data_IF_930869284997
#
_entry.id   IF_930869284997
#
_cell.length_a   1.000
_cell.length_b   1.000
_cell.length_c   1.000
_cell.angle_alpha   90.00
_cell.angle_beta   90.00
_cell.angle_gamma   90.00
#
_symmetry.space_group_name_H-M   'P 1'
#
loop_
_entity.id
_entity.type
_entity.pdbx_description
1 polymer ?
#
# COMPACT_ATOMS: atom_id res chain seq x y z
N UNK A 1 -81.92 53.50 6.78
CA UNK A 1 -81.11 53.79 7.98
C UNK A 1 -80.41 52.37 8.60
N UNK A 2 -79.51 52.59 9.39
CA UNK A 2 -78.63 51.62 9.41
C UNK A 2 -77.15 51.84 9.04
N UNK A 3 -76.21 52.58 9.20
CA UNK A 3 -74.88 52.66 9.18
C UNK A 3 -74.07 51.38 9.19
N UNK A 4 -72.29 51.07 8.46
CA UNK A 4 -71.55 51.64 9.03
C UNK A 4 -70.19 51.27 8.74
N UNK A 5 -69.21 52.04 8.79
CA UNK A 5 -67.78 52.25 8.84
C UNK A 5 -67.25 51.60 7.54
N UNK A 6 -66.47 52.52 6.93
CA UNK A 6 -65.53 52.49 6.34
C UNK A 6 -64.18 51.44 7.49
N UNK A 7 -63.79 50.54 6.76
CA UNK A 7 -62.93 49.78 7.08
C UNK A 7 -61.29 50.70 6.68
N UNK A 8 -59.88 50.93 7.44
CA UNK A 8 -58.78 51.38 7.35
C UNK A 8 -58.07 50.52 6.15
N UNK A 9 -57.44 51.12 5.26
CA UNK A 9 -56.68 50.73 4.29
C UNK A 9 -55.50 49.89 5.16
N UNK A 10 -55.51 48.62 5.71
CA UNK A 10 -54.44 47.96 6.10
C UNK A 10 -53.61 47.97 4.82
N UNK A 11 -52.68 49.46 4.74
CA UNK A 11 -51.81 49.19 3.94
C UNK A 11 -50.34 48.06 4.46
N UNK A 12 -50.67 46.67 3.55
CA UNK A 12 -49.88 45.83 3.19
C UNK A 12 -48.72 46.23 3.52
N UNK A 13 -47.51 45.92 4.80
CA UNK A 13 -46.73 46.01 5.21
C UNK A 13 -45.82 44.79 4.11
N UNK A 14 -45.51 45.13 2.92
CA UNK A 14 -44.44 44.47 2.50
C UNK A 14 -43.38 44.08 3.48
N UNK A 15 -43.30 42.81 3.97
CA UNK A 15 -42.57 42.21 4.78
C UNK A 15 -41.17 42.35 4.18
N UNK A 16 -40.06 42.71 4.27
CA UNK A 16 -38.82 43.19 3.63
C UNK A 16 -37.92 41.46 3.39
N UNK A 17 -38.67 41.28 2.17
CA UNK A 17 -38.00 40.18 1.51
C UNK A 17 -36.58 39.71 2.34
N UNK A 18 -36.46 39.37 3.48
CA UNK A 18 -35.29 38.86 3.98
C UNK A 18 -34.12 37.88 2.50
N UNK A 19 -33.35 39.00 2.49
CA UNK A 19 -31.98 38.36 1.29
C UNK A 19 -31.55 36.53 1.89
N UNK A 20 -32.05 35.78 1.64
CA UNK A 20 -31.91 34.38 1.93
C UNK A 20 -30.29 34.58 1.64
N UNK A 21 -29.27 34.78 2.52
CA UNK A 21 -28.11 35.44 2.21
C UNK A 21 -27.48 34.28 0.85
N UNK A 22 -26.60 34.64 0.21
CA UNK A 22 -25.75 33.28 -0.64
C UNK A 22 -25.50 32.65 -0.03
N UNK A 23 -24.86 32.51 1.01
CA UNK A 23 -24.60 31.12 1.88
C UNK A 23 -25.69 30.29 1.90
N UNK A 24 -26.70 30.82 2.35
CA UNK A 24 -28.16 29.84 2.65
C UNK A 24 -28.58 29.11 1.17
N UNK A 25 -28.45 29.85 0.30
CA UNK A 25 -28.42 29.26 -1.37
C UNK A 25 -27.58 28.63 -1.81
N UNK A 26 -26.05 28.81 -1.68
CA UNK A 26 -25.04 27.93 -1.68
C UNK A 26 -25.18 26.43 -1.02
N UNK A 27 -25.10 26.68 0.79
CA UNK A 27 -25.71 25.57 1.48
C UNK A 27 -27.27 24.44 0.74
N UNK A 28 -27.69 24.82 0.09
CA UNK A 28 -29.22 24.51 -0.28
C UNK A 28 -28.51 23.77 -1.60
N UNK A 29 -27.40 24.26 -2.62
CA UNK A 29 -26.78 23.68 -3.86
C UNK A 29 -26.19 22.01 -3.21
N UNK A 30 -26.63 20.88 -3.40
CA UNK A 30 -26.27 19.68 -2.72
C UNK A 30 -24.79 19.42 -2.87
N UNK A 31 -24.02 19.59 -4.29
CA UNK A 31 -22.72 19.66 -4.84
C UNK A 31 -21.93 20.88 -3.70
N UNK A 32 -21.99 21.66 -3.25
CA UNK A 32 -21.62 22.62 -2.54
C UNK A 32 -21.57 22.16 -0.96
N UNK A 33 -22.38 22.02 -0.37
CA UNK A 33 -23.16 21.09 0.42
C UNK A 33 -21.95 19.79 0.90
N UNK A 34 -22.03 19.12 -0.13
CA UNK A 34 -20.90 17.48 -0.37
C UNK A 34 -19.88 17.88 0.11
N UNK A 35 -19.11 19.29 -0.75
CA UNK A 35 -17.52 19.76 -0.77
C UNK A 35 -17.29 20.14 -0.11
N UNK A 36 -18.03 20.98 1.30
CA UNK A 36 -18.07 21.43 2.29
C UNK A 36 -17.72 20.75 4.04
N UNK A 37 -18.48 19.61 3.18
CA UNK A 37 -18.15 18.37 4.42
C UNK A 37 -17.12 17.55 3.53
N UNK A 38 -16.61 17.60 2.67
CA UNK A 38 -15.33 16.65 2.30
C UNK A 38 -13.92 17.70 2.51
N UNK A 39 -13.92 19.30 3.18
CA UNK A 39 -13.31 20.09 2.85
C UNK A 39 -12.12 19.74 4.18
N UNK A 40 -12.70 18.94 5.49
CA UNK A 40 -11.78 18.86 6.80
C UNK A 40 -10.26 17.68 6.13
N UNK A 41 -11.31 17.24 5.43
CA UNK A 41 -10.09 15.13 4.42
C UNK A 41 -9.04 16.40 3.74
N UNK A 42 -9.75 16.67 3.20
CA UNK A 42 -9.48 17.49 1.31
C UNK A 42 -7.84 18.48 2.51
N UNK A 43 -7.90 19.38 3.49
CA UNK A 43 -7.50 20.38 3.94
C UNK A 43 -6.10 19.30 4.62
N UNK A 44 -6.37 18.35 5.30
CA UNK A 44 -5.97 17.25 6.13
C UNK A 44 -4.36 16.78 5.21
N UNK A 45 -5.14 15.86 3.58
CA UNK A 45 -4.35 15.67 2.47
C UNK A 45 -3.93 16.90 1.97
N UNK A 46 -3.96 17.81 1.98
CA UNK A 46 -3.57 18.58 1.36
C UNK A 46 -2.01 19.17 2.27
N UNK A 47 -2.16 19.58 3.62
CA UNK A 47 -0.85 19.68 4.83
C UNK A 47 -0.40 18.28 5.02
N UNK A 48 -0.54 17.49 4.95
CA UNK A 48 -0.32 15.88 5.57
C UNK A 48 0.34 15.39 4.88
N UNK A 49 -0.20 15.60 3.16
CA UNK A 49 0.73 14.11 2.40
C UNK A 49 1.06 15.02 1.43
N UNK A 50 0.17 16.39 0.36
CA UNK A 50 0.74 17.28 -0.55
C UNK A 50 2.01 18.16 -0.13
N UNK A 51 1.70 18.50 1.14
CA UNK A 51 2.73 19.75 1.11
C UNK A 51 4.24 19.39 1.19
N UNK A 52 4.76 18.60 2.07
CA UNK A 52 5.67 17.11 2.56
C UNK A 52 6.05 16.93 1.05
N UNK A 53 5.03 16.68 0.39
CA UNK A 53 5.98 15.48 -1.09
C UNK A 53 5.88 16.84 -1.85
N UNK A 54 5.96 18.13 -1.89
CA UNK A 54 6.06 19.38 -2.97
C UNK A 54 7.27 19.57 -2.34
N UNK A 55 7.58 19.51 -0.79
CA UNK A 55 8.42 20.28 -0.24
C UNK A 55 9.76 19.49 -0.61
N UNK A 56 9.73 18.10 -0.55
CA UNK A 56 10.87 17.19 -1.19
C UNK A 56 11.40 17.26 -2.08
N UNK A 57 10.59 17.77 -3.02
CA UNK A 57 10.70 17.90 -4.36
C UNK A 57 11.30 19.08 -4.82
N UNK A 58 10.87 20.04 -3.96
CA UNK A 58 12.11 21.58 -3.80
C UNK A 58 13.43 21.28 -3.01
N UNK A 59 13.65 20.37 -1.59
CA UNK A 59 14.87 19.84 -1.00
C UNK A 59 15.75 19.11 -2.19
N UNK A 60 14.95 18.45 -2.59
CA UNK A 60 16.16 17.46 -3.85
C UNK A 60 16.56 18.40 -4.73
N UNK A 61 16.07 19.64 -5.20
CA UNK A 61 16.92 20.56 -6.40
C UNK A 61 17.98 21.97 -5.32
N UNK A 62 18.24 21.38 -3.76
CA UNK A 62 18.88 22.00 -3.38
C UNK A 62 20.39 21.46 -3.36
N UNK A 63 21.58 21.97 -3.12
CA UNK A 63 22.90 20.96 -2.37
C UNK A 63 22.53 21.30 -0.79
N UNK A 64 23.53 20.28 -0.21
CA UNK A 64 23.60 19.83 1.01
C UNK A 64 23.37 20.66 2.25
N UNK A 65 23.64 22.41 2.08
CA UNK A 65 23.48 22.97 2.95
C UNK A 65 22.20 23.77 3.38
N UNK A 66 21.55 23.47 1.97
CA UNK A 66 19.77 24.05 1.73
C UNK A 66 20.08 25.84 1.56
N UNK A 67 20.93 26.14 0.98
CA UNK A 67 20.99 27.56 1.10
C UNK A 67 22.02 27.69 -0.60
N UNK A 68 21.75 26.83 -1.51
CA UNK A 68 21.60 26.60 -3.06
C UNK A 68 20.81 25.83 -3.99
N UNK A 69 20.63 26.52 -5.07
CA UNK A 69 19.92 25.56 -5.71
C UNK A 69 20.87 24.94 -6.35
N UNK A 70 20.85 24.08 -6.69
CA UNK A 70 21.47 23.21 -7.76
C UNK A 70 21.06 22.18 -8.51
N UNK A 71 19.84 22.54 -9.16
CA UNK A 71 18.63 22.03 -10.24
C UNK A 71 18.34 20.23 -9.90
N UNK A 72 19.16 19.80 -11.21
CA UNK A 72 19.34 18.10 -11.02
C UNK A 72 20.58 17.47 -10.52
N UNK A 73 21.12 18.14 -9.37
CA UNK A 73 22.90 18.16 -9.66
C UNK A 73 22.78 16.69 -8.69
N UNK A 74 21.73 16.76 -7.84
CA UNK A 74 21.65 15.48 -6.88
C UNK A 74 21.51 14.33 -7.18
N UNK A 75 20.60 13.91 -8.27
CA UNK A 75 20.30 13.14 -9.66
C UNK A 75 21.64 12.59 -10.17
N UNK A 76 21.99 13.42 -10.55
CA UNK A 76 23.31 13.54 -11.65
C UNK A 76 24.28 12.61 -10.65
N UNK A 77 24.00 13.05 -9.69
CA UNK A 77 25.60 12.66 -8.73
C UNK A 77 25.03 10.90 -8.33
N UNK A 78 23.86 10.80 -8.04
CA UNK A 78 22.98 9.49 -7.58
C UNK A 78 22.70 8.32 -9.23
N UNK A 79 23.18 9.23 -10.24
CA UNK A 79 23.06 7.95 -11.39
C UNK A 79 24.74 7.52 -11.66
N UNK A 80 25.51 8.48 -10.96
CA UNK A 80 27.47 7.93 -11.25
C UNK A 80 27.66 6.87 -9.66
N UNK A 81 26.79 6.27 -9.20
CA UNK A 81 27.40 5.88 -8.00
C UNK A 81 26.73 4.26 -7.95
N UNK A 82 27.62 3.61 -8.19
CA UNK A 82 27.14 1.86 -7.87
C UNK A 82 26.37 1.70 -6.88
N UNK A 83 26.79 2.20 -5.41
CA UNK A 83 25.60 2.22 -4.59
C UNK A 83 23.75 2.50 -4.80
N UNK A 84 23.76 3.51 -5.42
CA UNK A 84 22.43 3.89 -5.88
C UNK A 84 21.89 3.01 -6.42
N UNK A 85 22.09 2.38 -7.66
CA UNK A 85 22.05 1.31 -8.45
C UNK A 85 21.87 -0.50 -7.88
N UNK A 86 22.99 -0.26 -6.53
CA UNK A 86 22.88 -1.29 -5.99
C UNK A 86 21.16 -1.57 -4.75
N UNK A 87 20.94 -0.39 -4.76
CA UNK A 87 19.61 0.18 -3.85
C UNK A 87 18.25 0.04 -5.14
N UNK A 88 18.40 0.36 -5.89
CA UNK A 88 17.49 0.44 -7.08
C UNK A 88 17.23 -1.00 -7.38
N UNK A 89 18.27 -1.89 -7.62
CA UNK A 89 18.18 -3.63 -7.77
C UNK A 89 17.35 -3.89 -6.55
N UNK A 90 18.15 -3.51 -5.33
CA UNK A 90 17.95 -4.10 -3.98
C UNK A 90 15.85 -3.96 -3.70
N UNK A 91 15.82 -2.75 -4.34
CA UNK A 91 14.54 -2.16 -4.03
C UNK A 91 13.13 -2.85 -5.36
N UNK A 92 13.84 -3.11 -5.95
CA UNK A 92 12.50 -3.84 -7.10
C UNK A 92 12.56 -5.04 -6.83
N UNK A 93 13.87 -6.26 -6.36
CA UNK A 93 14.02 -7.32 -6.65
C UNK A 93 12.84 -7.62 -4.70
N UNK A 94 13.73 -6.82 -3.64
CA UNK A 94 12.41 -6.88 -2.93
C UNK A 94 11.07 -6.84 -2.92
N UNK A 95 10.70 -6.09 -3.62
CA UNK A 95 9.11 -5.80 -3.66
C UNK A 95 8.37 -6.64 -4.44
N UNK A 96 8.80 -6.86 -5.74
CA UNK A 96 8.13 -7.92 -6.42
C UNK A 96 8.67 -9.36 -6.24
N UNK A 97 9.43 -9.64 -5.28
CA UNK A 97 9.43 -10.87 -4.92
C UNK A 97 8.28 -11.22 -3.71
N UNK A 98 8.53 -9.94 -2.53
CA UNK A 98 7.47 -9.83 -1.72
C UNK A 98 6.22 -9.74 -2.09
N UNK A 99 5.90 -9.13 -3.31
CA UNK A 99 4.60 -8.87 -3.72
C UNK A 99 3.96 -10.20 -4.32
N UNK A 100 4.50 -10.60 -5.02
CA UNK A 100 4.44 -11.95 -5.88
C UNK A 100 4.54 -12.95 -4.58
N UNK A 101 5.13 -13.53 -3.80
CA UNK A 101 4.86 -14.32 -2.63
C UNK A 101 3.67 -14.50 -1.89
N UNK A 102 3.55 -12.97 -1.58
CA UNK A 102 2.32 -12.11 -0.34
C UNK A 102 0.89 -12.53 -1.60
N UNK A 103 1.15 -12.35 -2.83
CA UNK A 103 -0.26 -12.85 -3.80
C UNK A 103 -0.80 -14.19 -3.86
N UNK A 104 0.41 -15.31 -4.31
CA UNK A 104 0.20 -16.42 -4.04
C UNK A 104 -0.12 -17.20 -2.90
N UNK A 105 1.06 -16.95 -1.80
CA UNK A 105 0.07 -17.68 -0.30
C UNK A 105 -1.08 -16.70 -0.28
N UNK A 106 -1.39 -15.72 -0.29
CA UNK A 106 -2.84 -15.10 0.12
C UNK A 106 -3.80 -15.93 -0.87
N UNK A 107 -3.52 -15.88 -1.90
CA UNK A 107 -4.72 -16.42 -2.55
C UNK A 107 -4.97 -18.48 -2.32
N UNK A 108 -3.56 -18.84 -2.03
CA UNK A 108 -3.49 -20.25 -1.79
C UNK A 108 -4.60 -20.48 -0.61
N UNK A 109 -4.36 -19.32 0.47
CA UNK A 109 -5.02 -19.46 1.95
C UNK A 109 -6.33 -18.73 1.98
N UNK A 110 -6.79 -18.09 1.06
CA UNK A 110 -7.89 -17.68 0.42
C UNK A 110 -8.82 -18.71 0.22
N UNK A 111 -8.49 -19.55 -1.18
CA UNK A 111 -9.21 -20.67 -1.17
C UNK A 111 -9.44 -21.91 -0.43
N UNK A 112 -8.40 -22.02 0.25
CA UNK A 112 -8.55 -22.86 1.76
C UNK A 112 -9.96 -22.41 2.25
N UNK A 113 -9.60 -21.01 2.89
CA UNK A 113 -10.54 -20.32 3.65
C UNK A 113 -11.96 -20.48 3.34
N UNK A 114 -11.93 -20.11 1.69
CA UNK A 114 -13.26 -19.94 1.08
C UNK A 114 -14.06 -21.30 1.15
N UNK A 115 -13.20 -22.66 1.31
CA UNK A 115 -13.80 -24.05 1.03
C UNK A 115 -14.17 -24.61 2.20
N UNK A 116 -13.78 -23.93 3.97
CA UNK A 116 -14.13 -24.38 5.10
C UNK A 116 -15.79 -23.66 5.05
N UNK A 117 -16.59 -24.62 6.19
CA UNK A 117 -18.25 -24.43 6.47
C UNK A 117 -18.00 -22.70 6.95
N UNK A 118 -18.91 -21.94 6.90
CA UNK A 118 -19.35 -20.72 6.92
C UNK A 118 -18.91 -20.56 8.56
N UNK A 119 -19.35 -21.35 9.23
CA UNK A 119 -19.61 -21.44 10.83
C UNK A 119 -17.53 -21.43 11.11
N UNK A 120 -17.18 -22.31 10.65
CA UNK A 120 -15.91 -22.68 11.00
C UNK A 120 -14.42 -21.32 9.95
N UNK A 121 -15.02 -20.13 9.32
CA UNK A 121 -14.55 -19.59 8.14
C UNK A 121 -14.03 -18.38 9.20
N UNK A 122 -14.88 -18.05 10.23
CA UNK A 122 -14.86 -16.86 11.23
C UNK A 122 -13.51 -16.95 12.02
N UNK A 123 -13.03 -18.14 12.80
CA UNK A 123 -12.75 -18.49 13.42
C UNK A 123 -11.00 -18.75 12.60
N UNK A 124 -10.79 -19.16 11.49
CA UNK A 124 -9.54 -19.29 10.54
C UNK A 124 -9.23 -17.56 9.95
N UNK A 125 -10.26 -17.21 9.72
CA UNK A 125 -10.06 -15.46 8.87
C UNK A 125 -9.62 -14.51 10.29
N UNK A 126 -9.90 -15.09 11.35
CA UNK A 126 -8.95 -14.17 12.92
C UNK A 126 -7.69 -14.37 12.79
N UNK A 127 -7.95 -15.68 12.94
CA UNK A 127 -6.45 -16.35 13.02
C UNK A 127 -5.30 -15.78 11.83
N UNK A 128 -5.46 -16.04 11.20
CA UNK A 128 -4.38 -15.68 10.21
C UNK A 128 -4.76 -14.24 9.77
N UNK A 129 -5.11 -13.23 10.21
CA UNK A 129 -4.72 -12.19 10.28
C UNK A 129 -4.16 -11.67 11.61
N UNK A 130 -3.70 -12.53 12.20
CA UNK A 130 -3.19 -11.57 13.70
C UNK A 130 -1.37 -11.07 13.04
N UNK A 131 -0.80 -11.77 12.09
CA UNK A 131 0.44 -11.15 11.45
C UNK A 131 0.23 -9.46 11.13
N UNK A 132 -0.68 -9.37 10.58
CA UNK A 132 -0.99 -7.91 9.66
C UNK A 132 -1.67 -7.32 10.77
N UNK A 133 -2.05 -7.52 11.73
CA UNK A 133 -2.90 -6.58 13.20
C UNK A 133 -1.47 -6.08 13.85
N UNK A 134 -0.71 -7.22 14.18
CA UNK A 134 0.41 -6.43 15.13
C UNK A 134 1.00 -5.93 14.29
N UNK A 135 1.73 -4.37 15.35
CA UNK A 135 2.78 -3.56 14.60
C UNK A 135 4.32 -3.86 13.82
N UNK A 136 4.67 -3.27 13.00
CA UNK A 136 5.36 -4.23 12.39
C UNK A 136 6.46 -4.09 12.68
N UNK A 137 6.98 -3.34 13.65
CA UNK A 137 8.24 -3.33 14.14
C UNK A 137 8.56 -3.87 15.60
N UNK A 138 7.30 -4.38 16.05
CA UNK A 138 7.26 -5.67 17.38
C UNK A 138 7.28 -6.58 16.85
N UNK A 139 6.41 -6.94 15.44
CA UNK A 139 6.91 -8.32 14.77
C UNK A 139 8.21 -8.59 14.14
N UNK A 140 8.93 -7.60 13.84
CA UNK A 140 10.41 -7.28 13.27
C UNK A 140 11.11 -7.65 14.52
N UNK A 141 11.06 -7.39 15.57
CA UNK A 141 11.62 -7.55 16.79
C UNK A 141 11.83 -8.97 17.20
N UNK A 142 10.72 -9.83 17.19
CA UNK A 142 10.24 -11.09 17.34
C UNK A 142 11.03 -12.25 16.05
N UNK A 143 11.27 -11.71 14.99
CA UNK A 143 12.03 -12.71 13.88
C UNK A 143 13.48 -12.48 13.87
N UNK A 144 13.81 -10.83 14.43
CA UNK A 144 15.22 -10.75 14.92
C UNK A 144 15.52 -12.08 15.65
N UNK A 145 14.94 -11.84 17.25
CA UNK A 145 15.37 -13.25 17.68
C UNK A 145 15.29 -14.36 16.95
N UNK A 146 14.51 -14.93 16.09
CA UNK A 146 14.31 -16.53 15.50
C UNK A 146 15.36 -16.33 14.61
N UNK A 147 15.66 -15.36 13.99
CA UNK A 147 17.24 -14.98 13.08
C UNK A 147 18.86 -15.20 13.95
N UNK A 148 18.28 -15.08 15.13
CA UNK A 148 19.88 -14.45 16.32
C UNK A 148 20.67 -15.66 15.80
N UNK A 149 22.08 -14.75 15.84
CA UNK A 149 23.23 -15.71 15.61
C UNK A 149 23.68 -17.25 16.09
N UNK A 150 23.78 -16.38 17.33
CA UNK A 150 24.38 -16.94 18.50
C UNK A 150 22.73 -18.34 19.25
N UNK A 151 22.06 -17.63 19.15
CA UNK A 151 20.70 -18.54 20.00
C UNK A 151 19.53 -18.83 18.80
N UNK A 152 19.56 -19.02 17.80
CA UNK A 152 18.57 -18.77 16.91
C UNK A 152 17.64 -19.90 16.98
N UNK A 153 16.51 -19.93 17.35
CA UNK A 153 15.53 -20.88 17.03
C UNK A 153 15.41 -21.72 15.54
N UNK A 154 15.37 -21.37 15.06
CA UNK A 154 15.37 -21.98 13.67
C UNK A 154 16.38 -22.62 13.12
N UNK A 155 18.18 -22.07 13.28
CA UNK A 155 19.46 -22.97 13.29
C UNK A 155 19.10 -23.88 14.71
N UNK A 156 17.98 -24.01 15.99
CA UNK A 156 18.12 -24.90 16.62
C UNK A 156 17.08 -26.10 15.72
N UNK A 157 16.05 -25.58 15.74
CA UNK A 157 15.44 -26.21 15.00
C UNK A 157 15.43 -27.31 13.47
N UNK A 158 16.64 -26.55 12.83
CA UNK A 158 17.40 -27.25 11.42
C UNK A 158 18.10 -28.58 12.04
N UNK A 159 19.21 -28.18 12.94
CA UNK A 159 20.21 -28.94 13.46
C UNK A 159 19.53 -30.60 13.95
N UNK A 160 17.87 -30.65 14.44
CA UNK A 160 17.69 -31.86 14.43
C UNK A 160 17.59 -32.70 13.30
N UNK A 161 17.62 -32.02 12.16
CA UNK A 161 17.08 -32.70 11.08
C UNK A 161 18.69 -32.60 9.71
N UNK A 162 20.07 -32.34 10.36
CA UNK A 162 21.47 -32.14 10.42
C UNK A 162 21.82 -31.34 9.49
N UNK A 163 21.11 -30.23 9.38
CA UNK A 163 21.51 -29.00 8.62
C UNK A 163 21.78 -28.18 9.64
N UNK A 164 23.47 -27.57 8.83
CA UNK A 164 24.01 -27.01 9.81
C UNK A 164 23.53 -25.14 10.24
N UNK A 165 23.56 -24.37 10.98
CA UNK A 165 23.62 -23.12 11.07
C UNK A 165 24.06 -22.25 9.29
N UNK A 166 22.81 -21.36 9.78
CA UNK A 166 22.21 -20.63 8.80
C UNK A 166 22.66 -19.17 9.25
N UNK A 167 23.49 -18.36 8.33
CA UNK A 167 23.79 -16.93 8.63
C UNK A 167 22.39 -15.81 8.31
N UNK A 168 21.24 -16.58 9.04
CA UNK A 168 20.07 -15.15 8.47
C UNK A 168 20.15 -13.83 8.16
N UNK A 169 21.22 -13.49 8.97
CA UNK A 169 21.35 -11.80 8.99
C UNK A 169 22.96 -11.50 8.59
N UNK A 170 23.58 -12.40 8.66
CA UNK A 170 25.36 -12.38 8.60
C UNK A 170 25.54 -12.30 7.30
N UNK A 171 24.99 -12.84 6.40
CA UNK A 171 24.99 -13.21 4.92
C UNK A 171 24.59 -12.16 3.72
N UNK A 172 24.67 -11.72 2.72
CA UNK A 172 23.88 -10.98 2.02
C UNK A 172 22.46 -11.33 1.31
N UNK A 173 22.68 -13.17 0.60
CA UNK A 173 21.87 -13.55 0.31
C UNK A 173 20.86 -14.31 1.20
N UNK A 174 21.12 -14.60 2.54
CA UNK A 174 20.33 -14.47 3.79
C UNK A 174 19.70 -13.70 4.38
N UNK A 175 20.58 -12.67 4.76
CA UNK A 175 19.53 -11.26 5.11
C UNK A 175 18.71 -10.93 4.13
N UNK A 176 18.84 -10.70 2.46
CA UNK A 176 17.87 -10.86 1.99
C UNK A 176 16.33 -11.98 1.57
N UNK A 177 16.75 -12.74 1.87
CA UNK A 177 15.61 -14.02 2.26
C UNK A 177 14.82 -13.69 3.35
N UNK A 178 15.69 -13.31 4.70
CA UNK A 178 15.35 -13.02 5.73
C UNK A 178 13.93 -11.78 5.50
N UNK A 179 14.17 -10.52 5.43
CA UNK A 179 13.88 -9.76 5.10
C UNK A 179 12.43 -9.62 4.20
N UNK A 180 12.73 -10.49 2.65
CA UNK A 180 11.52 -10.62 2.33
C UNK A 180 10.55 -11.88 3.02
N UNK A 181 10.99 -12.60 3.48
CA UNK A 181 10.27 -13.94 4.39
C UNK A 181 9.66 -12.82 5.35
N UNK A 182 9.78 -12.40 5.79
CA UNK A 182 9.34 -11.46 7.27
C UNK A 182 8.14 -10.68 6.54
N UNK A 183 8.56 -10.07 5.49
CA UNK A 183 7.56 -9.24 4.68
C UNK A 183 6.25 -9.99 4.29
N UNK A 184 6.99 -10.93 3.64
CA UNK A 184 5.81 -11.99 2.88
C UNK A 184 4.39 -12.42 4.12
N UNK A 185 5.22 -12.75 5.36
CA UNK A 185 4.41 -13.24 6.75
C UNK A 185 3.50 -12.23 7.56
N UNK A 186 3.91 -10.96 7.28
CA UNK A 186 3.22 -9.58 7.55
C UNK A 186 1.80 -9.30 6.61
N UNK A 187 2.54 -9.51 4.95
CA UNK A 187 1.60 -9.04 3.85
C UNK A 187 0.75 -10.06 3.64
N UNK A 188 1.14 -11.22 3.49
CA UNK A 188 -0.24 -12.28 3.05
C UNK A 188 -1.10 -12.27 3.38
N UNK A 189 -1.62 -11.51 4.81
CA UNK A 189 -3.02 -11.95 5.35
C UNK A 189 -3.92 -10.62 4.82
N UNK A 190 -2.90 -9.58 4.39
CA UNK A 190 -3.64 -8.41 3.36
C UNK A 190 -4.23 -8.99 2.26
N UNK A 191 -3.72 -9.68 1.79
CA UNK A 191 -4.34 -10.42 -0.02
C UNK A 191 -5.16 -11.21 0.51
N UNK A 192 -4.89 -12.16 1.46
CA UNK A 192 -5.73 -13.07 1.80
C UNK A 192 -7.19 -12.91 1.90
N UNK A 193 -7.84 -11.58 2.53
CA UNK A 193 -8.51 -10.78 2.75
C UNK A 193 -9.62 -10.35 1.74
N UNK A 194 -8.19 -9.94 0.59
CA UNK A 194 -8.85 -9.38 -0.50
C UNK A 194 -9.34 -10.00 -1.38
N UNK A 195 -8.69 -11.32 -1.79
CA UNK A 195 -8.76 -12.40 -2.79
C UNK A 195 -9.71 -13.47 -2.10
N UNK A 196 -10.25 -13.66 -0.98
CA UNK A 196 -11.97 -14.23 -0.31
C UNK A 196 -12.60 -13.17 -0.40
N UNK A 197 -12.76 -11.92 -0.56
CA UNK A 197 -13.62 -10.97 -0.56
C UNK A 197 -14.31 -11.35 -2.00
N UNK A 198 -13.43 -11.18 -2.87
CA UNK A 198 -13.54 -10.96 -4.69
C UNK A 198 -13.99 -13.18 -4.85
N UNK A 199 -13.53 -14.03 -4.20
CA UNK A 199 -13.95 -15.45 -4.16
C UNK A 199 -14.80 -15.70 -4.16
N UNK A 200 -15.83 -14.90 -2.85
CA UNK A 200 -17.17 -14.73 -2.45
C UNK A 200 -18.54 -14.14 -3.61
N UNK A 201 -17.35 -12.68 -4.70
CA UNK A 201 -18.78 -12.26 -5.11
C UNK A 201 -18.28 -12.90 -6.54
N UNK A 202 -17.67 -14.16 -7.12
CA UNK A 202 -17.90 -15.36 -8.22
C UNK A 202 -19.11 -15.57 -8.45
N UNK A 203 -19.85 -16.06 -9.10
CA UNK A 203 -21.29 -16.40 -9.22
C UNK A 203 -20.87 -17.70 -9.12
N UNK A 204 -21.99 -18.87 -8.39
CA UNK A 204 -21.87 -20.22 -8.35
C UNK A 204 -22.45 -20.60 -9.82
N UNK A 205 -22.98 -20.18 -10.35
CA UNK A 205 -23.63 -21.08 -11.78
C UNK A 205 -22.55 -20.94 -13.16
N UNK A 206 -21.44 -19.77 -12.80
CA UNK A 206 -19.98 -20.42 -13.72
C UNK A 206 -19.32 -21.59 -13.44
N UNK A 207 -19.10 -21.77 -12.21
CA UNK A 207 -18.40 -22.96 -11.65
C UNK A 207 -19.28 -24.25 -12.06
N UNK A 208 -20.77 -24.19 -12.15
CA UNK A 208 -21.81 -25.22 -12.40
C UNK A 208 -21.34 -25.39 -13.74
N UNK A 209 -21.18 -24.56 -14.84
CA UNK A 209 -21.39 -24.55 -16.22
C UNK A 209 -20.02 -25.05 -16.68
N UNK A 210 -19.27 -24.69 -15.80
CA UNK A 210 -17.58 -25.04 -16.51
C UNK A 210 -17.79 -26.68 -15.97
N UNK A 211 -18.24 -27.21 -14.90
CA UNK A 211 -17.90 -28.22 -14.30
C UNK A 211 -19.29 -29.32 -15.27
N UNK A 212 -20.35 -28.91 -16.05
CA UNK A 212 -20.96 -29.25 -16.94
C UNK A 212 -19.78 -29.51 -18.54
N UNK A 213 -19.43 -28.79 -18.77
CA UNK A 213 -18.29 -28.70 -19.60
C UNK A 213 -16.78 -29.46 -19.06
N UNK A 214 -16.74 -30.44 -18.02
CA UNK A 214 -15.77 -31.07 -18.11
C UNK A 214 -14.84 -30.47 -17.34
N UNK A 215 -14.30 -29.39 -16.87
CA UNK A 215 -13.92 -28.53 -16.68
C UNK A 215 -12.77 -28.96 -15.23
N UNK A 216 -11.55 -29.91 -15.37
CA UNK A 216 -11.24 -30.28 -14.01
C UNK A 216 -10.64 -28.84 -13.39
N UNK A 217 -10.00 -28.60 -11.52
CA UNK A 217 -9.92 -28.04 -10.92
C UNK A 217 -9.07 -26.93 -11.27
N UNK A 218 -8.23 -27.01 -11.90
CA UNK A 218 -7.24 -26.48 -12.24
C UNK A 218 -7.32 -25.37 -13.42
N UNK A 219 -8.04 -25.95 -14.39
CA UNK A 219 -9.28 -25.02 -15.44
C UNK A 219 -10.13 -24.43 -14.79
N UNK A 220 -10.75 -24.58 -13.59
CA UNK A 220 -11.72 -23.39 -13.21
C UNK A 220 -10.88 -22.03 -12.71
N UNK A 221 -9.69 -22.46 -11.77
CA UNK A 221 -9.34 -21.94 -11.43
C UNK A 221 -8.52 -20.53 -12.48
N UNK A 222 -7.91 -21.64 -13.64
CA UNK A 222 -7.19 -20.55 -14.60
C UNK A 222 -7.81 -19.98 -15.73
N UNK A 223 -9.34 -20.70 -15.99
CA UNK A 223 -10.41 -19.87 -16.83
C UNK A 223 -11.58 -19.07 -16.37
N UNK A 224 -11.54 -19.27 -15.02
CA UNK A 224 -12.80 -18.68 -14.36
C UNK A 224 -12.69 -17.99 -13.26
N UNK A 225 -11.42 -18.40 -12.38
CA UNK A 225 -11.47 -17.58 -10.92
C UNK A 225 -11.03 -16.71 -10.73
N UNK A 226 -9.28 -16.45 -11.79
CA UNK A 226 -8.60 -15.66 -11.88
C UNK A 226 -8.95 -14.63 -13.11
N UNK A 227 -9.59 -14.70 -13.96
CA UNK A 227 -10.28 -13.89 -14.87
C UNK A 227 -11.23 -13.06 -14.29
N UNK A 228 -12.05 -13.67 -13.63
CA UNK A 228 -13.09 -12.95 -12.63
C UNK A 228 -12.43 -11.98 -11.09
N UNK A 229 -11.14 -12.62 -11.02
CA UNK A 229 -10.77 -11.84 -10.03
C UNK A 229 -9.77 -10.65 -10.03
N UNK A 230 -9.16 -10.56 -11.87
CA UNK A 230 -8.19 -9.86 -12.17
C UNK A 230 -8.15 -7.99 -11.58
N UNK A 231 -9.17 -8.28 -11.60
CA UNK A 231 -9.28 -6.34 -10.86
C UNK A 231 -8.89 -6.18 -9.37
N UNK A 232 -9.35 -7.23 -8.55
CA UNK A 232 -9.05 -7.55 -7.10
C UNK A 232 -7.37 -7.45 -7.12
N UNK A 233 -6.89 -8.28 -8.35
CA UNK A 233 -5.53 -8.75 -8.40
C UNK A 233 -4.61 -7.68 -8.06
N UNK A 234 -5.29 -6.88 -9.49
CA UNK A 234 -4.36 -6.10 -9.98
C UNK A 234 -4.44 -4.50 -8.84
N UNK A 235 -6.05 -4.27 -8.32
CA UNK A 235 -6.14 -3.08 -7.39
C UNK A 235 -5.05 -3.58 -6.09
N UNK A 236 -5.20 -4.83 -5.72
CA UNK A 236 -4.60 -5.65 -4.73
C UNK A 236 -2.56 -5.62 -4.92
N UNK A 237 -2.43 -5.68 -5.75
CA UNK A 237 -0.74 -6.01 -6.02
C UNK A 237 -0.49 -4.65 -6.21
N UNK A 238 -1.30 -3.57 -7.07
CA UNK A 238 -0.79 -2.27 -7.09
C UNK A 238 -0.37 -1.57 -5.13
N UNK A 239 -1.43 -1.67 -4.70
CA UNK A 239 -1.24 -1.35 -3.31
C UNK A 239 -0.62 -1.89 -2.57
N UNK A 240 -0.11 -3.19 -2.79
CA UNK A 240 0.86 -3.71 -1.97
C UNK A 240 2.71 -3.43 -2.59
N UNK A 241 2.79 -3.22 -3.83
CA UNK A 241 3.68 -2.84 -3.80
C UNK A 241 4.10 -1.59 -3.73
N UNK A 242 3.03 -0.49 -3.85
CA UNK A 242 3.35 0.76 -3.30
C UNK A 242 3.60 1.07 -1.98
N UNK A 243 3.14 -0.38 -0.69
CA UNK A 243 3.66 0.06 0.54
C UNK A 243 4.95 -0.86 0.52
N UNK A 244 5.09 -1.62 -0.04
CA UNK A 244 6.28 -2.62 0.25
C UNK A 244 7.32 -1.81 -0.39
N UNK A 245 7.64 -0.90 -1.50
CA UNK A 245 8.67 0.19 -1.37
C UNK A 245 9.17 1.29 -0.55
N UNK A 246 8.05 1.75 0.12
CA UNK A 246 8.30 2.41 1.38
C UNK A 246 8.40 1.60 2.51
N UNK A 247 8.67 0.44 2.51
CA UNK A 247 8.68 -0.44 3.87
C UNK A 247 10.04 -0.09 4.12
N UNK A 248 10.33 0.16 6.00
CA UNK A 248 11.43 1.13 6.40
C UNK A 248 11.75 -0.17 7.34
N UNK A 249 10.53 -0.37 8.78
CA UNK A 249 10.60 -0.59 9.87
C UNK A 249 11.37 -2.38 9.56
N UNK A 250 10.93 -3.17 8.71
CA UNK A 250 11.08 -4.69 8.41
C UNK A 250 13.12 -4.24 8.28
N UNK A 251 13.45 -3.57 7.44
CA UNK A 251 14.98 -3.79 6.81
C UNK A 251 15.17 -3.08 7.75
N UNK A 252 15.12 -1.56 8.53
CA UNK A 252 16.23 -1.24 9.64
C UNK A 252 16.45 -2.13 10.48
N UNK A 253 15.14 -2.58 11.25
CA UNK A 253 15.46 -3.78 12.72
C UNK A 253 16.00 -4.68 12.24
N UNK A 254 15.97 -5.38 10.63
CA UNK A 254 16.44 -6.86 10.81
C UNK A 254 18.15 -6.63 10.29
N UNK A 255 18.33 -5.74 9.99
CA UNK A 255 19.75 -5.84 8.50
C UNK A 255 20.26 -4.68 9.00
N UNK A 256 19.42 -3.46 9.32
CA UNK A 256 19.76 -2.00 8.95
C UNK A 256 20.38 -1.52 7.60
N UNK A 257 20.07 -2.20 6.66
CA UNK A 257 20.35 -2.60 4.87
C UNK A 257 21.62 -3.52 4.87
N UNK A 258 22.70 -3.83 5.92
CA UNK A 258 23.50 -4.58 5.60
C UNK A 258 23.12 -5.95 5.15
N UNK A 259 23.94 -6.75 5.32
CA UNK A 259 25.58 -6.91 5.46
C UNK A 259 25.74 -5.93 3.92
N UNK A 260 27.08 -4.96 3.91
CA UNK A 260 27.39 -4.67 2.73
C UNK A 260 26.50 -3.90 1.97
N UNK A 261 25.64 -3.04 2.51
CA UNK A 261 24.49 -2.10 1.66
C UNK A 261 23.47 -3.48 0.61
N UNK A 262 23.64 -4.46 0.97
CA UNK A 262 22.80 -5.07 0.01
C UNK A 262 21.16 -5.37 0.29
N UNK A 263 21.15 -5.14 1.73
CA UNK A 263 19.88 -5.28 1.62
C UNK A 263 18.78 -3.34 2.28
N UNK A 264 19.40 -2.68 1.97
CA UNK A 264 19.23 -1.42 1.64
C UNK A 264 17.90 -1.47 0.67
N UNK A 265 16.73 -1.02 0.78
CA UNK A 265 15.74 -0.17 0.07
C UNK A 265 15.61 0.98 -0.01
N UNK A 266 15.13 1.68 -1.00
CA UNK A 266 14.88 3.44 -1.02
C UNK A 266 14.88 3.80 0.31
N UNK A 267 13.65 3.34 0.83
CA UNK A 267 13.16 4.27 2.48
C UNK A 267 14.20 4.03 3.13
N UNK A 268 15.23 2.81 3.73
CA UNK A 268 16.54 2.99 4.51
C UNK A 268 17.58 3.59 4.19
N UNK A 269 17.88 3.70 2.66
CA UNK A 269 18.81 4.22 1.98
C UNK A 269 18.74 6.24 1.85
N UNK A 270 17.45 6.78 2.16
CA UNK A 270 17.28 7.67 2.19
C UNK A 270 17.32 8.18 3.48
N UNK A 271 16.82 7.36 4.20
CA UNK A 271 17.00 7.36 5.84
C UNK A 271 18.35 7.93 6.30
N UNK A 272 19.14 6.72 5.73
CA UNK A 272 20.39 6.66 6.25
C UNK A 272 21.64 8.06 5.18
N UNK A 273 21.37 8.57 4.02
CA UNK A 273 22.22 9.72 3.65
C UNK A 273 21.01 10.91 3.92
N UNK A 274 20.24 10.50 4.29
CA UNK A 274 19.29 12.29 4.75
C UNK A 274 19.26 12.39 6.05
N UNK A 275 18.93 11.72 7.13
CA UNK A 275 18.91 12.07 8.16
C UNK A 275 20.46 11.33 8.96
N UNK A 276 21.01 10.22 8.86
CA UNK A 276 22.15 10.22 9.38
C UNK A 276 22.85 10.36 8.68
N UNK A 277 23.32 10.57 7.57
CA UNK A 277 24.16 11.19 7.02
C UNK A 277 23.96 13.03 7.27
N UNK A 278 23.17 13.18 7.26
CA UNK A 278 23.00 15.10 7.46
C UNK A 278 22.59 15.37 5.67
N UNK A 279 22.52 14.63 5.09
CA UNK A 279 22.15 15.37 3.65
C UNK A 279 20.66 15.54 3.21
N UNK A 280 19.78 15.70 3.34
CA UNK A 280 18.06 15.65 3.39
C UNK A 280 17.94 15.94 2.22
N UNK A 281 18.80 17.02 1.24
CA UNK A 281 18.75 17.33 -0.19
C UNK A 281 18.85 15.83 -1.13
N UNK A 282 19.95 15.23 -0.80
CA UNK A 282 20.57 13.62 -1.34
C UNK A 282 19.18 12.76 -0.80
N UNK A 283 19.21 12.36 0.39
CA UNK A 283 17.86 11.64 0.67
C UNK A 283 16.63 11.81 0.35
N UNK A 284 16.30 12.85 0.02
CA UNK A 284 14.83 13.40 -1.00
C UNK A 284 14.53 12.96 -2.50
N UNK A 285 15.80 12.98 -3.21
CA UNK A 285 16.31 12.76 -4.18
C UNK A 285 16.25 11.35 -4.23
N UNK A 286 16.74 10.53 -3.49
CA UNK A 286 16.77 9.12 -3.36
C UNK A 286 15.35 8.60 -3.34
N UNK A 287 14.69 9.00 -2.39
CA UNK A 287 13.05 8.94 -1.88
C UNK A 287 12.37 8.69 -3.13
N UNK A 288 11.85 10.01 -4.18
CA UNK A 288 11.68 10.51 -5.50
C UNK A 288 12.01 9.54 -6.64
N UNK A 289 12.96 8.58 -6.59
CA UNK A 289 12.99 7.75 -7.65
C UNK A 289 12.33 6.68 -7.20
N UNK A 290 11.49 6.45 -6.28
CA UNK A 290 10.24 5.32 -5.99
C UNK A 290 8.97 5.76 -7.00
N UNK A 291 8.93 7.02 -6.93
CA UNK A 291 7.65 7.77 -8.13
C UNK A 291 7.92 6.95 -9.71
N UNK A 292 8.95 7.09 -10.17
CA UNK A 292 8.68 7.18 -11.59
C UNK A 292 8.66 5.27 -11.82
N UNK A 293 9.21 4.35 -10.84
CA UNK A 293 8.94 2.98 -11.01
C UNK A 293 7.92 2.52 -10.57
N UNK A 294 7.08 3.67 -9.48
CA UNK A 294 5.78 2.57 -9.01
C UNK A 294 4.80 3.33 -10.32
N UNK A 295 4.96 4.30 -10.87
CA UNK A 295 3.99 5.14 -11.75
C UNK A 295 4.66 4.28 -12.95
N UNK A 296 5.45 3.98 -13.55
CA UNK A 296 5.68 2.77 -14.46
C UNK A 296 5.01 1.05 -14.48
N UNK A 297 4.99 0.72 -13.05
CA UNK A 297 3.97 -0.29 -12.52
C UNK A 297 2.60 -0.43 -12.69
N UNK A 298 2.20 1.06 -12.26
CA UNK A 298 0.89 1.58 -11.87
C UNK A 298 0.69 1.33 -13.59
N UNK A 299 1.19 2.21 -14.47
CA UNK A 299 0.57 1.70 -15.95
C UNK A 299 0.24 0.76 -16.33
N UNK A 300 1.24 0.23 -15.86
CA UNK A 300 1.10 -1.89 -16.52
C UNK A 300 0.43 -2.73 -15.96
N UNK A 301 0.04 -2.60 -14.69
CA UNK A 301 -1.05 -3.11 -13.58
C UNK A 301 -2.47 -2.58 -13.97
N UNK A 302 -2.79 -1.62 -14.45
CA UNK A 302 -4.12 -1.06 -14.59
C UNK A 302 -4.15 -0.66 -15.85
N UNK A 303 -3.49 -1.03 -16.46
CA UNK A 303 -3.44 -1.02 -18.53
C UNK A 303 -4.68 -2.07 -18.71
N UNK A 304 -4.70 -3.48 -17.82
CA UNK A 304 -5.81 -4.42 -18.42
C UNK A 304 -7.31 -4.15 -17.92
N UNK A 305 -7.23 -3.17 -16.39
CA UNK A 305 -8.53 -3.33 -16.03
C UNK A 305 -9.21 -2.23 -17.17
N UNK A 306 -8.61 -1.17 -17.01
CA UNK A 306 -9.58 -0.61 -18.05
C UNK A 306 -10.16 -0.76 -19.05
N UNK A 307 -9.31 -2.01 -19.80
CA UNK A 307 -9.93 -2.40 -21.24
C UNK A 307 -11.07 -2.97 -21.15
N UNK A 308 -11.52 -3.73 -20.18
CA UNK A 308 -13.02 -4.24 -20.11
C UNK A 308 -13.71 -3.63 -19.45
N UNK A 309 -13.71 -2.80 -18.69
CA UNK A 309 -14.52 -1.84 -18.36
C UNK A 309 -15.08 -0.61 -19.29
N UNK A 310 -14.81 -0.67 -20.47
CA UNK A 310 -15.25 -0.78 -21.81
C UNK A 310 -15.61 -1.97 -22.74
N UNK A 311 -15.88 -2.86 -21.91
CA UNK A 311 -16.84 -4.14 -22.69
C UNK A 311 -17.75 -4.62 -22.41
N UNK A 312 -17.73 -4.07 -20.63
CA UNK A 312 -18.83 -4.09 -19.82
C UNK A 312 -20.21 -3.45 -20.53
#
# INVERSE_FOLDING_TARGET
>A
MADVALQPDTVGTAQPARKRSGLQKALKRKSTAAFLMTLPLIVLIALLVLYPAVYSLHLATLNKSMQRFVGLGNFEFLFKRDTFWLVVKQSCIFAITAVLFKALIGFIVAHFVHNIPAKGQRKWRGMLLVPWVIPPAMSTLAWLWLFDPSYSAFNYTLSFFGIGPIPWTGDADWARFSVILVNVWYGAPFFMIMYLASLKSVPEQLYEAAAIDGANWWQRIWYVTLPMMRNIIAITTLFSLIVTFANFDIVRILTAGGPLDHTHIFATWAFRIGIEGSDIPLGASVSLFMVPILAVAAIFILRDVNKRGNEA
#
